data_IF_197206987149
#
_entry.id   IF_197206987149
#
_cell.length_a   1.000
_cell.length_b   1.000
_cell.length_c   1.000
_cell.angle_alpha   90.00
_cell.angle_beta   90.00
_cell.angle_gamma   90.00
#
_symmetry.space_group_name_H-M   'P 1'
#
loop_
_entity.id
_entity.type
_entity.pdbx_description
1 polymer ?
#
# COMPACT_ATOMS: atom_id res chain seq x y z
N UNK A 1 -3.00 21.23 3.29
CA UNK A 1 -2.74 22.81 3.92
C UNK A 1 -1.04 22.35 3.51
N UNK A 2 -0.12 21.73 4.28
CA UNK A 2 1.38 21.93 3.64
C UNK A 2 1.56 21.74 2.50
N UNK A 3 1.27 20.84 1.84
CA UNK A 3 1.32 20.45 0.41
C UNK A 3 0.82 21.76 -0.75
N UNK A 4 -0.40 22.24 -0.09
CA UNK A 4 -0.88 23.43 -0.95
C UNK A 4 -0.52 25.00 -0.60
N UNK A 5 0.04 24.87 0.46
CA UNK A 5 1.38 26.09 0.96
C UNK A 5 2.23 26.18 0.34
N UNK A 6 3.14 25.00 0.07
CA UNK A 6 4.44 25.18 -0.41
C UNK A 6 4.58 24.04 -1.70
N UNK A 7 3.82 23.72 -2.10
CA UNK A 7 3.61 23.46 -3.67
C UNK A 7 3.63 22.22 -4.08
N UNK A 8 2.76 21.95 -5.38
CA UNK A 8 2.61 20.42 -6.01
C UNK A 8 1.14 20.32 -5.88
N UNK A 9 0.58 21.29 -5.44
CA UNK A 9 -1.15 21.45 -5.82
C UNK A 9 -1.74 22.24 -6.35
N UNK A 10 -0.98 23.29 -7.18
CA UNK A 10 -1.49 24.50 -7.91
C UNK A 10 -2.67 25.09 -8.55
N UNK A 11 -3.27 23.86 -9.06
CA UNK A 11 -5.13 23.73 -9.81
C UNK A 11 -5.32 22.77 -9.14
N UNK A 12 -7.28 23.39 -9.01
CA UNK A 12 -8.04 22.33 -8.47
C UNK A 12 -8.18 21.48 -9.14
N UNK A 13 -7.64 21.00 -10.19
CA UNK A 13 -7.46 19.29 -10.91
C UNK A 13 -6.66 18.26 -10.13
N UNK A 14 -5.05 19.15 -10.20
CA UNK A 14 -4.52 18.61 -9.27
C UNK A 14 -4.85 18.57 -7.79
N UNK A 15 -5.33 19.44 -7.26
CA UNK A 15 -6.15 19.51 -5.72
C UNK A 15 -6.86 18.20 -5.33
N UNK A 16 -7.61 17.84 -6.42
CA UNK A 16 -8.72 16.63 -6.36
C UNK A 16 -7.84 15.00 -6.62
N UNK A 17 -7.15 15.15 -7.84
CA UNK A 17 -6.49 13.89 -7.95
C UNK A 17 -5.76 13.21 -6.68
N UNK A 18 -5.06 14.01 -5.47
CA UNK A 18 -4.45 13.67 -4.67
C UNK A 18 -5.76 13.90 -3.31
N UNK A 19 -6.44 15.05 -3.19
CA UNK A 19 -7.49 14.88 -1.97
C UNK A 19 -8.28 13.92 -2.23
N UNK A 20 -8.60 13.00 -3.00
CA UNK A 20 -9.61 11.74 -2.99
C UNK A 20 -8.76 10.19 -2.68
N UNK A 21 -7.41 10.51 -3.04
CA UNK A 21 -6.94 9.46 -2.05
C UNK A 21 -6.99 9.67 -0.35
N UNK A 22 -6.52 10.62 -0.42
CA UNK A 22 -6.89 11.04 1.47
C UNK A 22 -7.87 10.62 1.96
N UNK A 23 -9.31 10.96 0.98
CA UNK A 23 -10.55 11.33 1.61
C UNK A 23 -10.63 9.21 1.63
N UNK A 24 -10.28 8.38 0.57
CA UNK A 24 -10.27 7.01 0.37
C UNK A 24 -9.52 6.95 1.43
N UNK A 25 -8.33 7.18 1.86
CA UNK A 25 -7.71 6.16 2.44
C UNK A 25 -8.23 6.26 4.11
N UNK A 26 -8.74 7.44 4.92
CA UNK A 26 -9.42 7.68 5.79
C UNK A 26 -11.05 7.00 5.85
N UNK A 27 -11.90 7.04 5.08
CA UNK A 27 -13.41 6.68 4.77
C UNK A 27 -13.61 4.89 4.48
N UNK A 28 -12.17 4.47 3.86
CA UNK A 28 -12.70 3.35 2.95
C UNK A 28 -11.33 2.45 3.35
N UNK A 29 -10.11 2.77 3.16
CA UNK A 29 -9.12 2.19 3.51
C UNK A 29 -8.62 1.68 5.39
N UNK A 30 -9.05 2.35 5.96
CA UNK A 30 -8.91 2.72 7.59
C UNK A 30 -9.58 1.12 7.77
N UNK A 31 -11.46 1.39 8.02
CA UNK A 31 -11.93 0.54 8.03
C UNK A 31 -12.23 -1.22 7.70
N UNK A 32 -11.26 -1.33 6.63
CA UNK A 32 -10.72 -2.73 6.00
C UNK A 32 -9.79 -2.87 6.43
N UNK A 33 -8.30 -2.43 7.17
CA UNK A 33 -7.01 -2.53 7.91
C UNK A 33 -7.79 -2.46 9.23
N UNK A 34 -8.30 -1.92 10.01
CA UNK A 34 -8.57 -1.31 11.26
C UNK A 34 -10.00 -2.03 11.58
N UNK A 35 -10.15 -3.04 12.22
CA UNK A 35 -11.87 -4.23 12.47
C UNK A 35 -11.54 -3.51 13.97
N UNK A 36 -12.55 -2.69 14.24
CA UNK A 36 -13.00 -1.84 15.36
C UNK A 36 -14.09 -2.60 16.09
N UNK A 37 -14.03 -2.56 17.29
CA UNK A 37 -15.74 -3.37 17.67
C UNK A 37 -16.48 -1.67 18.47
N UNK A 38 -17.83 -2.12 19.04
CA UNK A 38 -18.74 -1.49 19.10
C UNK A 38 -18.07 0.00 20.00
N UNK A 39 -16.67 -0.14 20.77
CA UNK A 39 -16.29 0.88 22.00
C UNK A 39 -15.21 1.39 20.80
N UNK A 40 -14.91 1.23 19.82
CA UNK A 40 -13.93 2.14 19.18
C UNK A 40 -12.43 0.91 19.32
N UNK A 41 -12.46 0.31 20.04
CA UNK A 41 -10.56 -0.77 20.02
C UNK A 41 -10.96 -1.45 18.59
N UNK A 42 -9.51 -1.44 18.19
CA UNK A 42 -8.37 -2.19 16.62
C UNK A 42 -8.81 -3.96 17.70
N UNK A 43 -9.46 -4.72 16.87
CA UNK A 43 -9.65 -5.95 17.23
C UNK A 43 -9.04 -6.69 15.91
N UNK A 44 -8.69 -6.46 15.12
CA UNK A 44 -8.01 -7.25 13.99
C UNK A 44 -7.85 -6.01 12.62
N UNK A 45 -7.76 -7.39 11.38
CA UNK A 45 -7.88 -6.74 10.40
C UNK A 45 -8.27 -7.84 9.16
N UNK A 46 -8.91 -6.81 8.40
CA UNK A 46 -9.04 -7.26 6.83
C UNK A 46 -7.79 -7.43 5.69
N UNK A 47 -6.96 -7.17 6.28
CA UNK A 47 -5.60 -7.22 5.23
C UNK A 47 -5.53 -8.31 4.51
N UNK A 48 -5.45 -9.83 5.58
CA UNK A 48 -5.41 -11.37 5.08
C UNK A 48 -6.25 -12.07 4.04
N UNK A 49 -7.53 -11.46 4.27
CA UNK A 49 -9.03 -11.68 3.22
C UNK A 49 -8.39 -11.41 1.65
N UNK A 50 -10.09 -10.89 1.47
CA UNK A 50 -10.01 -10.14 0.15
C UNK A 50 -10.98 -9.41 -0.38
N UNK A 51 -10.62 -8.13 0.76
CA UNK A 51 -11.56 -7.14 0.35
C UNK A 51 -11.66 -6.55 -0.45
N UNK A 52 -12.42 -5.51 -1.47
CA UNK A 52 -12.44 -5.34 -2.44
C UNK A 52 -11.61 -3.76 -2.90
N UNK A 53 -11.23 -3.16 -1.56
CA UNK A 53 -10.68 -2.17 -1.13
C UNK A 53 -9.01 -2.44 -1.53
N UNK A 54 -8.62 -3.33 -1.11
CA UNK A 54 -7.61 -3.75 -1.50
C UNK A 54 -7.15 -4.69 -3.03
N UNK A 55 -8.58 -5.20 -3.61
CA UNK A 55 -8.56 -5.64 -4.38
C UNK A 55 -7.86 -4.27 -6.12
N UNK A 56 -9.15 -3.21 -5.50
CA UNK A 56 -8.99 -1.82 -6.47
C UNK A 56 -7.19 -1.20 -6.31
N UNK A 57 -7.03 -1.05 -5.05
CA UNK A 57 -5.54 -0.79 -4.92
C UNK A 57 -4.33 -1.56 -5.42
N UNK A 58 -4.41 -2.85 -5.31
CA UNK A 58 -3.59 -3.58 -5.70
C UNK A 58 -3.69 -3.38 -8.01
N UNK A 59 -4.87 -3.35 -8.32
CA UNK A 59 -5.03 -3.22 -9.26
C UNK A 59 -4.87 -1.61 -9.82
N UNK A 60 -4.79 -0.62 -9.34
CA UNK A 60 -4.67 0.90 -9.69
C UNK A 60 -2.90 1.13 -9.65
N UNK A 61 -2.05 -0.10 -8.66
CA UNK A 61 -0.76 0.40 -8.74
C UNK A 61 -0.29 -0.82 -9.81
N UNK A 62 -0.83 -1.62 -10.40
CA UNK A 62 -0.52 -2.52 -11.64
C UNK A 62 0.21 -1.56 -12.64
N UNK A 63 -0.62 -0.39 -13.13
CA UNK A 63 -0.26 0.75 -14.02
C UNK A 63 1.24 0.81 -14.10
N UNK A 64 1.73 0.45 -15.13
CA UNK A 64 3.28 0.00 -15.53
C UNK A 64 3.94 1.94 -15.73
N UNK A 65 2.97 2.98 -15.57
CA UNK A 65 3.25 3.92 -16.09
C UNK A 65 2.99 4.64 -14.23
N UNK A 66 2.81 4.67 -13.47
CA UNK A 66 2.92 5.17 -11.78
C UNK A 66 3.68 4.64 -10.97
N UNK A 67 4.49 5.42 -10.39
CA UNK A 67 5.36 4.71 -9.16
C UNK A 67 4.61 4.63 -8.17
N UNK A 68 3.59 5.65 -7.92
CA UNK A 68 2.97 6.85 -6.78
C UNK A 68 1.23 6.42 -7.11
N UNK A 69 0.37 7.06 -6.32
CA UNK A 69 -0.58 6.91 -6.47
C UNK A 69 -1.34 8.32 -7.50
N UNK A 70 -0.32 8.86 -7.58
CA UNK A 70 -0.53 10.26 -8.66
C UNK A 70 0.64 10.54 -9.70
N UNK A 71 1.12 9.44 -10.01
CA UNK A 71 1.80 9.83 -11.09
C UNK A 71 3.61 9.17 -10.68
N UNK A 72 4.64 9.71 -10.96
CA UNK A 72 5.79 9.23 -10.41
C UNK A 72 6.03 9.66 -9.70
N UNK A 73 5.80 10.65 -9.00
CA UNK A 73 6.02 11.64 -7.82
C UNK A 73 5.48 10.72 -6.89
N UNK A 74 6.15 10.78 -5.56
CA UNK A 74 5.57 10.91 -4.40
C UNK A 74 4.87 12.42 -3.72
N UNK A 75 3.54 11.86 -3.23
CA UNK A 75 2.79 12.71 -3.09
C UNK A 75 2.22 12.81 -1.62
N UNK A 76 1.59 13.43 -1.59
CA UNK A 76 0.06 13.33 0.18
C UNK A 76 -0.90 12.45 -0.65
N UNK A 77 -1.12 11.75 -1.34
CA UNK A 77 -2.07 10.99 -1.58
C UNK A 77 -1.11 9.35 -1.13
N UNK A 78 0.30 9.68 -0.94
CA UNK A 78 0.82 8.37 -0.74
C UNK A 78 1.56 8.36 0.45
N UNK A 79 1.47 9.40 1.03
CA UNK A 79 1.42 9.96 2.79
C UNK A 79 0.54 9.49 3.59
N UNK A 80 -1.07 9.70 3.06
CA UNK A 80 -2.30 9.35 3.51
C UNK A 80 -2.57 7.71 3.59
N UNK A 81 -2.54 7.32 2.12
CA UNK A 81 -2.53 5.60 2.15
C UNK A 81 -1.45 4.75 2.65
N UNK A 82 -0.31 4.89 2.04
CA UNK A 82 0.56 4.14 2.99
C UNK A 82 1.12 4.15 4.42
N UNK A 83 0.67 5.45 4.86
CA UNK A 83 1.08 5.40 6.37
C UNK A 83 -0.21 4.16 6.81
N UNK A 84 -1.37 4.26 6.67
CA UNK A 84 -1.95 2.80 6.88
C UNK A 84 -1.79 1.55 6.69
N UNK A 85 -1.25 1.38 5.24
CA UNK A 85 -0.10 0.45 5.00
C UNK A 85 0.60 -0.18 5.74
N UNK A 86 1.46 0.27 6.04
CA UNK A 86 2.84 0.28 7.01
C UNK A 86 2.12 0.30 8.48
N UNK A 87 1.48 0.30 8.98
CA UNK A 87 0.80 0.18 10.19
C UNK A 87 0.19 -1.17 10.26
N UNK A 88 0.22 -2.11 9.17
CA UNK A 88 -0.26 -3.87 9.10
C UNK A 88 0.73 -4.30 9.87
N UNK A 89 2.24 -4.56 9.25
CA UNK A 89 3.26 -5.14 9.75
C UNK A 89 3.60 -4.57 11.28
N UNK A 90 3.36 -3.42 11.41
CA UNK A 90 3.32 -2.62 13.25
C UNK A 90 2.84 -3.32 14.11
N UNK A 91 1.60 -3.73 13.83
CA UNK A 91 0.16 -3.88 14.57
C UNK A 91 -0.21 -5.18 14.30
N UNK A 92 -0.11 -6.11 12.99
CA UNK A 92 -0.65 -7.09 13.29
C UNK A 92 0.32 -7.79 12.18
N UNK A 93 1.87 -8.45 12.85
CA UNK A 93 2.92 -8.72 12.82
C UNK A 93 2.78 -10.41 12.07
N UNK A 94 1.58 -11.14 12.21
CA UNK A 94 1.05 -12.45 11.72
C UNK A 94 0.36 -12.19 10.50
N UNK A 95 0.06 -11.17 9.86
CA UNK A 95 -0.61 -10.83 8.68
C UNK A 95 0.45 -10.88 7.56
N UNK A 96 0.14 -11.83 6.43
CA UNK A 96 1.09 -11.38 5.46
C UNK A 96 0.26 -11.12 4.21
N UNK A 97 0.80 -10.09 3.76
CA UNK A 97 0.50 -9.21 2.41
C UNK A 97 0.98 -9.57 1.33
N UNK A 98 1.43 -10.73 1.33
CA UNK A 98 2.08 -11.05 -0.41
C UNK A 98 1.40 -11.59 -1.03
N UNK A 99 -0.29 -11.23 -0.90
CA UNK A 99 -1.24 -11.58 -2.16
C UNK A 99 -1.10 -10.52 -2.62
N UNK A 100 -0.83 -9.41 -2.56
CA UNK A 100 -0.97 -8.23 -2.91
C UNK A 100 0.74 -7.39 -3.10
N UNK A 101 1.06 -8.08 -4.34
CA UNK A 101 2.69 -7.70 -4.99
C UNK A 101 2.71 -6.49 -5.14
N UNK A 102 1.52 -5.64 -5.89
CA UNK A 102 1.89 -4.43 -6.09
C UNK A 102 1.79 -3.24 -4.78
N UNK A 103 0.83 -3.80 -4.30
CA UNK A 103 0.66 -2.89 -2.53
C UNK A 103 2.08 -3.53 -1.97
N UNK A 104 2.90 -4.66 -1.59
CA UNK A 104 3.58 -5.10 -1.20
C UNK A 104 4.69 -3.75 -1.45
N UNK A 105 5.60 -3.82 -2.90
CA UNK A 105 6.09 -3.43 -3.78
C UNK A 105 6.03 -1.76 -3.45
N UNK A 106 4.76 -1.12 -3.49
CA UNK A 106 4.08 0.18 -3.30
C UNK A 106 5.12 0.47 -1.57
N UNK A 107 4.48 0.04 -0.65
CA UNK A 107 5.18 -0.22 0.82
C UNK A 107 6.44 -0.31 0.85
N UNK A 108 7.27 -1.34 -0.05
CA UNK A 108 8.37 -1.02 0.04
C UNK A 108 9.26 0.16 -0.27
N UNK A 109 8.59 0.49 -1.44
CA UNK A 109 9.33 2.17 -2.31
C UNK A 109 8.93 2.96 -0.94
N UNK A 110 8.10 3.01 -0.59
CA UNK A 110 7.36 4.14 0.29
C UNK A 110 8.42 4.42 1.75
N UNK A 111 8.43 2.88 2.44
CA UNK A 111 9.23 2.66 3.69
C UNK A 111 10.47 2.65 3.32
N UNK A 112 11.07 3.10 2.40
CA UNK A 112 12.73 2.76 2.06
C UNK A 112 12.60 4.65 1.67
N UNK A 113 11.99 5.69 2.10
CA UNK A 113 12.11 6.70 1.92
C UNK A 113 13.10 7.21 3.24
N UNK A 114 14.40 8.14 3.06
CA UNK A 114 14.61 8.50 4.40
C UNK A 114 13.76 9.30 5.32
N UNK A 115 12.86 10.28 4.99
CA UNK A 115 11.97 10.70 5.80
C UNK A 115 10.75 9.97 6.46
N UNK A 116 10.88 8.56 6.54
CA UNK A 116 10.28 7.65 6.63
C UNK A 116 10.65 7.13 8.10
N UNK A 117 12.07 6.43 7.91
CA UNK A 117 13.08 6.33 8.73
C UNK A 117 12.83 7.61 10.02
N UNK A 118 13.36 9.31 9.76
CA UNK A 118 13.45 10.17 10.50
C UNK A 118 11.83 10.40 11.19
N UNK A 119 11.13 9.44 11.22
CA UNK A 119 9.48 10.08 11.62
C UNK A 119 9.37 8.81 12.38
N UNK A 120 9.89 7.66 12.32
CA UNK A 120 9.55 6.03 12.50
C UNK A 120 10.86 5.46 13.46
N UNK A 121 11.74 6.24 13.44
CA UNK A 121 13.33 5.76 13.80
C UNK A 121 13.44 4.33 13.20
N UNK A 122 14.79 3.89 13.37
CA UNK A 122 15.53 2.89 12.37
C UNK A 122 14.90 1.71 13.07
N UNK A 123 14.35 1.32 14.06
CA UNK A 123 13.87 0.17 14.55
C UNK A 123 12.27 -0.59 13.93
N UNK A 124 11.50 0.29 13.37
CA UNK A 124 10.39 0.35 13.39
C UNK A 124 10.36 0.16 11.48
N UNK A 125 11.71 0.92 11.05
CA UNK A 125 11.78 1.06 9.88
C UNK A 125 12.48 -0.08 9.36
N UNK A 126 13.05 -0.68 10.35
CA UNK A 126 13.76 -2.32 9.67
C UNK A 126 12.81 -2.95 9.52
N UNK A 127 11.79 -3.41 10.99
CA UNK A 127 11.12 -4.04 11.11
C UNK A 127 9.80 -4.19 9.67
N UNK A 128 9.64 -3.08 8.98
CA UNK A 128 8.87 -2.68 8.29
C UNK A 128 9.04 -3.29 7.17
N UNK A 129 10.73 -3.23 6.71
CA UNK A 129 11.25 -3.07 5.49
C UNK A 129 11.29 -4.67 5.18
N UNK A 130 11.80 -5.29 6.60
CA UNK A 130 12.19 -7.13 6.44
C UNK A 130 10.39 -7.69 6.25
N UNK A 131 9.39 -6.81 6.49
CA UNK A 131 8.07 -7.26 6.63
C UNK A 131 7.81 -7.09 5.04
N UNK A 132 8.14 -6.20 3.97
CA UNK A 132 7.44 -6.14 2.74
C UNK A 132 8.79 -6.68 1.96
N UNK A 133 9.84 -7.24 2.70
CA UNK A 133 11.05 -8.08 1.54
C UNK A 133 9.97 -9.60 2.17
N UNK A 134 9.54 -10.09 3.19
CA UNK A 134 9.01 -11.40 2.89
C UNK A 134 7.22 -11.38 2.19
N UNK A 135 6.81 -10.19 2.23
CA UNK A 135 5.85 -10.33 1.20
C UNK A 135 5.90 -10.51 -0.12
N UNK A 136 6.93 -9.93 -0.62
CA UNK A 136 7.28 -9.42 -1.82
C UNK A 136 7.97 -10.81 -2.32
N UNK A 137 8.47 -11.95 -1.32
CA UNK A 137 9.21 -13.53 -1.61
C UNK A 137 7.72 -14.25 -1.65
N UNK A 138 6.95 -14.10 -0.66
CA UNK A 138 5.81 -14.94 -0.48
C UNK A 138 4.86 -14.57 -2.11
N UNK A 139 5.01 -13.47 -2.70
CA UNK A 139 4.38 -13.25 -4.13
C UNK A 139 5.24 -14.71 -5.10
N UNK A 140 6.65 -14.40 -5.34
CA UNK A 140 7.41 -15.46 -5.69
C UNK A 140 7.00 -16.61 -5.93
N UNK A 141 6.92 -17.31 -5.15
CA UNK A 141 6.40 -18.47 -4.86
C UNK A 141 5.28 -18.89 -5.15
N UNK A 142 4.15 -17.96 -4.88
CA UNK A 142 2.83 -18.17 -5.61
C UNK A 142 2.48 -18.10 -6.89
N UNK A 143 3.29 -17.51 -8.16
CA UNK A 143 3.22 -17.19 -9.48
C UNK A 143 2.77 -18.60 -9.78
N UNK A 144 2.11 -19.20 -10.71
CA UNK A 144 1.35 -19.95 -11.28
C UNK A 144 2.91 -20.25 -12.47
N UNK A 145 3.22 -21.44 -12.61
CA UNK A 145 4.57 -21.90 -13.80
C UNK A 145 3.24 -21.88 -14.68
N UNK A 146 3.78 -21.16 -16.04
CA UNK A 146 2.91 -21.08 -17.06
C UNK A 146 3.33 -22.12 -17.98
N UNK A 147 2.61 -23.68 -17.61
CA UNK A 147 2.60 -24.71 -18.52
C UNK A 147 2.41 -24.31 -19.99
N UNK A 148 3.77 -23.93 -20.73
CA UNK A 148 3.53 -24.28 -22.10
C UNK A 148 2.58 -25.21 -22.50
N UNK A 149 1.64 -24.58 -23.41
CA UNK A 149 0.81 -25.36 -24.39
C UNK A 149 1.92 -26.16 -25.65
N UNK A 150 2.57 -26.93 -24.81
CA UNK A 150 2.63 -27.86 -26.76
C UNK A 150 1.62 -28.02 -27.48
N UNK A 151 1.10 -27.34 -28.30
CA UNK A 151 0.47 -27.85 -29.52
C UNK A 151 1.11 -28.90 -30.36
N UNK A 152 0.19 -29.69 -30.15
CA UNK A 152 0.57 -31.17 -30.81
C UNK A 152 -0.14 -31.09 -32.33
N UNK A 153 1.30 -30.72 -33.00
CA UNK A 153 1.07 -31.32 -34.51
C UNK A 153 0.88 -32.89 -34.69
N UNK A 154 -0.08 -33.55 -34.94
CA UNK A 154 -0.42 -34.79 -35.58
C UNK A 154 -2.30 -34.68 -35.76
#
# INVERSE_FOLDING_TARGET
YLADKYGGLDTPEQRAQVTKWVLWANASLDPVLFKENEQGKVIGTGAAGNPRGLQRLEAVLNDADTDFLVGTEFSVADVAVCAYLLYVPQFFPKVNMGKWPNIAAYMTRCSARPAYEEAYGPRVTSLVREACVRYMETTATNKPTKQSKRFGIF
#
